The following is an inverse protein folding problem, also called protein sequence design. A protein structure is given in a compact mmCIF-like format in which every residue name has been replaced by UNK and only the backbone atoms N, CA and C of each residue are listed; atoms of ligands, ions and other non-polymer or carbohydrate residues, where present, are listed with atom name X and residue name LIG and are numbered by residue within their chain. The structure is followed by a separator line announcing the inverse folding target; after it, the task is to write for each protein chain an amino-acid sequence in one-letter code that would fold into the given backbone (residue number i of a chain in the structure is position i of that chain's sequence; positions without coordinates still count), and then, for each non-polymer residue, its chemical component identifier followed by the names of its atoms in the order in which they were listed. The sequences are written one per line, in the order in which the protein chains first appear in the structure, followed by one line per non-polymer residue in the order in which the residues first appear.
data_IF_574110449170
#
_entry.id   IF_574110449170
#
_cell.length_a   1.000
_cell.length_b   1.000
_cell.length_c   1.000
_cell.angle_alpha   90.00
_cell.angle_beta   90.00
_cell.angle_gamma   90.00
#
_symmetry.space_group_name_H-M   'P 1'
#
loop_
_entity.id
_entity.type
_entity.pdbx_description
1 polymer ?
#
# COMPACT_ATOMS: atom_id res chain seq x y z
N UNK A 1 39.21 72.89 39.65
CA UNK A 1 38.14 72.09 40.13
C UNK A 1 37.70 71.87 38.73
N UNK A 2 38.45 70.62 38.19
CA UNK A 2 37.91 70.15 36.29
C UNK A 2 36.87 69.28 37.23
N UNK A 3 35.57 69.42 36.54
CA UNK A 3 33.94 69.01 36.24
C UNK A 3 33.91 68.07 35.02
N UNK A 4 34.23 66.87 35.45
CA UNK A 4 33.68 65.74 34.85
C UNK A 4 32.62 65.10 34.81
N UNK A 5 32.21 65.81 33.83
CA UNK A 5 30.87 65.55 33.35
C UNK A 5 31.02 63.79 32.58
N UNK A 6 30.29 62.89 33.25
CA UNK A 6 30.46 61.26 32.91
C UNK A 6 29.20 61.50 32.47
N UNK A 7 28.56 61.63 31.05
CA UNK A 7 27.40 61.95 30.70
C UNK A 7 27.24 60.37 29.99
N UNK A 8 26.22 59.57 31.04
CA UNK A 8 25.80 58.40 30.79
C UNK A 8 24.69 58.49 29.49
N UNK A 9 25.08 58.50 28.05
CA UNK A 9 24.26 58.30 26.97
C UNK A 9 23.41 57.31 27.06
N UNK A 10 21.77 56.97 28.11
CA UNK A 10 20.85 56.45 27.86
C UNK A 10 20.38 56.16 26.52
N UNK A 11 20.90 55.37 25.07
CA UNK A 11 20.40 55.49 24.30
C UNK A 11 19.02 54.11 24.42
N UNK A 12 17.93 54.97 24.45
CA UNK A 12 16.93 54.49 24.20
C UNK A 12 16.98 54.04 22.43
N UNK A 13 15.97 53.21 21.93
CA UNK A 13 15.45 52.81 20.67
C UNK A 13 14.43 53.63 20.69
N UNK A 14 14.42 53.83 19.27
CA UNK A 14 13.25 54.45 18.66
C UNK A 14 11.95 53.16 19.32
N UNK A 15 10.71 53.87 18.95
CA UNK A 15 9.70 52.75 18.51
C UNK A 15 9.64 52.25 17.42
N UNK A 16 9.91 53.13 16.45
CA UNK A 16 10.16 52.73 15.01
C UNK A 16 11.37 51.46 14.52
N UNK A 17 12.29 51.85 15.74
CA UNK A 17 13.84 50.47 15.39
C UNK A 17 12.89 49.04 15.69
N UNK A 18 12.47 49.40 17.09
CA UNK A 18 12.15 47.97 17.28
C UNK A 18 10.95 47.43 16.92
N UNK A 19 9.99 48.24 16.29
CA UNK A 19 9.21 47.70 15.70
C UNK A 19 9.56 47.21 14.43
N UNK A 20 10.77 47.37 13.69
CA UNK A 20 11.01 46.97 12.20
C UNK A 20 12.14 45.94 12.87
N UNK A 21 12.89 45.99 13.53
CA UNK A 21 13.48 44.55 14.31
C UNK A 21 12.50 43.63 14.75
N UNK A 22 11.53 43.50 15.33
CA UNK A 22 10.84 43.24 15.61
C UNK A 22 9.80 42.05 14.50
N UNK A 23 9.70 42.99 13.34
CA UNK A 23 8.93 42.47 11.86
C UNK A 23 10.19 41.63 11.23
N UNK A 24 11.13 41.62 11.48
CA UNK A 24 12.28 41.09 10.71
C UNK A 24 12.24 39.54 11.74
N UNK A 25 12.16 39.33 12.86
CA UNK A 25 12.36 38.12 13.79
C UNK A 25 11.11 37.51 13.36
N UNK A 26 9.65 38.26 13.67
CA UNK A 26 8.40 37.77 12.74
C UNK A 26 8.70 36.74 11.37
N UNK A 27 9.08 37.39 10.27
CA UNK A 27 9.17 36.70 8.91
C UNK A 27 10.08 36.01 9.41
N UNK A 28 10.92 35.78 9.95
CA UNK A 28 11.92 34.77 10.08
C UNK A 28 11.40 33.47 10.60
N UNK A 29 10.63 33.85 11.97
CA UNK A 29 10.05 32.73 12.36
C UNK A 29 8.78 32.20 11.78
N UNK A 30 8.26 32.84 10.88
CA UNK A 30 7.40 32.34 9.49
C UNK A 30 8.23 31.58 8.79
N UNK A 31 9.26 32.27 8.07
CA UNK A 31 10.16 30.94 7.18
C UNK A 31 10.73 30.13 7.65
N UNK A 32 10.89 29.99 8.56
CA UNK A 32 10.96 28.62 9.81
C UNK A 32 10.20 27.54 9.54
N UNK A 33 8.88 28.14 10.09
CA UNK A 33 7.73 27.42 10.22
C UNK A 33 7.16 26.65 8.89
N UNK A 34 7.39 27.78 7.31
CA UNK A 34 6.83 26.93 6.76
C UNK A 34 7.64 25.94 6.00
N UNK A 35 9.17 26.39 6.07
CA UNK A 35 10.21 25.16 5.62
C UNK A 35 10.50 23.82 6.63
N UNK A 36 10.27 24.41 7.62
CA UNK A 36 10.13 22.69 7.95
C UNK A 36 8.82 21.97 7.71
N UNK A 37 7.36 22.98 8.00
CA UNK A 37 5.83 21.95 7.15
C UNK A 37 6.47 21.32 5.50
N UNK A 38 7.58 22.03 5.01
CA UNK A 38 7.55 21.55 3.86
C UNK A 38 8.68 20.53 3.76
N UNK A 39 10.10 20.42 4.45
CA UNK A 39 10.65 19.56 5.10
C UNK A 39 10.02 18.24 5.26
N UNK A 40 8.55 17.68 6.49
CA UNK A 40 8.33 16.94 6.67
C UNK A 40 7.54 16.21 5.63
N UNK A 41 6.11 16.88 4.79
CA UNK A 41 5.63 17.03 3.46
C UNK A 41 6.30 15.99 2.83
N UNK A 42 8.05 16.46 2.43
CA UNK A 42 8.28 15.48 1.55
C UNK A 42 9.47 13.98 2.12
N UNK A 43 9.50 14.44 3.77
CA UNK A 43 10.18 13.10 4.45
C UNK A 43 9.37 12.04 4.40
N UNK A 44 7.85 12.90 4.70
CA UNK A 44 6.82 11.24 4.49
C UNK A 44 6.55 10.95 3.18
N UNK A 45 6.84 11.86 2.24
CA UNK A 45 6.77 10.76 0.35
C UNK A 45 8.14 10.13 0.46
N UNK A 46 9.36 10.46 0.47
CA UNK A 46 9.94 9.86 0.75
C UNK A 46 10.19 8.77 1.27
N UNK A 47 9.45 8.40 2.55
CA UNK A 47 9.33 7.20 3.12
C UNK A 47 8.03 6.48 2.63
N UNK A 48 7.39 7.03 1.97
CA UNK A 48 6.23 6.06 1.28
C UNK A 48 6.49 5.67 0.01
N UNK A 49 7.25 6.08 -1.00
CA UNK A 49 8.04 5.54 -1.54
C UNK A 49 8.84 4.69 -1.49
N UNK A 50 9.71 5.01 -0.09
CA UNK A 50 11.01 3.76 -0.16
C UNK A 50 10.33 2.81 0.75
N UNK A 51 9.07 2.33 1.18
CA UNK A 51 8.11 1.38 1.45
C UNK A 51 7.54 0.78 0.67
N UNK A 52 7.00 1.53 -0.55
CA UNK A 52 6.31 1.02 -2.01
C UNK A 52 7.18 0.07 -2.60
N UNK A 53 8.54 0.51 -2.43
CA UNK A 53 9.51 -0.13 -3.23
C UNK A 53 9.96 -1.29 -2.40
N UNK A 54 10.37 -1.69 -1.32
CA UNK A 54 10.51 -2.34 -0.26
C UNK A 54 9.47 -3.57 0.06
N UNK A 55 8.26 -2.99 0.01
CA UNK A 55 7.07 -4.23 -0.43
C UNK A 55 6.75 -4.38 -1.32
N UNK A 56 6.71 -3.81 -2.38
CA UNK A 56 7.12 -4.43 -3.82
C UNK A 56 7.87 -5.60 -4.26
N UNK A 57 8.94 -5.20 -3.24
CA UNK A 57 10.32 -6.29 -3.53
C UNK A 57 9.74 -7.65 -2.82
N UNK A 58 9.46 -7.18 -1.42
CA UNK A 58 9.10 -8.52 -0.66
C UNK A 58 8.28 -9.48 -1.30
N UNK A 59 7.14 -8.65 -1.83
CA UNK A 59 5.80 -9.39 -2.47
C UNK A 59 6.04 -10.01 -3.79
N UNK A 60 7.32 -9.67 -4.52
CA UNK A 60 7.95 -9.96 -5.84
C UNK A 60 8.62 -11.23 -5.48
N UNK A 61 9.20 -11.27 -4.42
CA UNK A 61 10.18 -12.28 -3.85
C UNK A 61 9.44 -13.54 -3.12
N UNK A 62 8.60 -13.13 -2.45
CA UNK A 62 7.24 -14.33 -2.22
C UNK A 62 6.67 -14.58 -3.26
N UNK A 63 6.16 -14.04 -4.65
CA UNK A 63 5.41 -14.60 -5.51
C UNK A 63 5.82 -15.60 -6.40
N UNK A 64 7.49 -15.29 -6.45
CA UNK A 64 8.50 -15.88 -7.21
C UNK A 64 9.28 -16.98 -6.85
N UNK A 65 8.88 -17.18 -5.00
CA UNK A 65 9.73 -18.30 -4.69
C UNK A 65 8.51 -19.09 -4.85
N UNK A 66 7.13 -19.13 -4.72
CA UNK A 66 6.11 -19.72 -4.63
C UNK A 66 5.77 -20.17 -6.20
N UNK A 67 5.30 -19.07 -6.49
CA UNK A 67 5.22 -20.31 -8.34
C UNK A 67 6.55 -20.67 -8.84
N UNK A 68 7.62 -20.56 -8.24
CA UNK A 68 9.03 -21.85 -8.86
C UNK A 68 8.73 -23.24 -8.44
N UNK A 69 8.00 -23.20 -7.28
CA UNK A 69 7.46 -24.09 -6.17
C UNK A 69 5.77 -24.63 -7.16
N UNK A 70 5.37 -23.89 -8.16
CA UNK A 70 4.23 -24.44 -8.75
C UNK A 70 3.82 -25.21 -10.22
N UNK A 71 3.26 -26.12 -9.81
CA UNK A 71 3.46 -27.26 -11.10
C UNK A 71 2.98 -26.15 -12.35
N UNK A 72 3.70 -26.95 -13.72
CA UNK A 72 3.17 -26.21 -14.61
C UNK A 72 2.19 -25.14 -15.29
N UNK A 73 0.85 -25.87 -15.01
CA UNK A 73 -0.65 -25.27 -15.10
C UNK A 73 -1.38 -24.88 -13.90
N UNK A 74 -0.99 -24.81 -12.34
CA UNK A 74 -1.52 -24.26 -11.30
C UNK A 74 -1.59 -23.19 -11.29
N UNK A 75 -0.65 -22.32 -11.88
CA UNK A 75 -0.65 -20.77 -11.70
C UNK A 75 -1.99 -20.11 -12.59
N UNK A 76 -3.20 -19.69 -11.36
CA UNK A 76 -4.57 -19.25 -11.91
C UNK A 76 -4.75 -17.62 -11.20
N UNK A 77 -5.09 -16.95 -11.98
CA UNK A 77 -5.59 -15.44 -11.36
C UNK A 77 -6.99 -15.49 -11.76
N UNK A 78 -7.45 -15.13 -10.45
CA UNK A 78 -8.60 -14.31 -10.77
C UNK A 78 -9.41 -13.34 -9.78
N UNK A 79 -9.75 -12.74 -10.64
CA UNK A 79 -9.99 -10.84 -10.31
C UNK A 79 -11.20 -10.78 -9.33
N UNK A 80 -10.70 -10.06 -8.28
CA UNK A 80 -11.79 -9.34 -7.88
C UNK A 80 -13.09 -9.36 -8.22
N UNK A 81 -13.18 -8.53 -9.61
CA UNK A 81 -14.61 -8.52 -10.22
C UNK A 81 -15.05 -9.67 -11.02
N UNK A 82 -14.50 -10.26 -10.95
CA UNK A 82 -14.88 -12.15 -11.52
C UNK A 82 -16.20 -12.39 -11.16
N UNK A 83 -17.12 -13.24 -11.68
CA UNK A 83 -18.08 -13.38 -10.95
C UNK A 83 -18.40 -14.34 -9.69
N UNK A 84 -19.20 -14.37 -8.74
CA UNK A 84 -19.20 -15.39 -7.26
C UNK A 84 -17.71 -15.26 -6.87
N UNK A 85 -16.68 -14.24 -6.73
CA UNK A 85 -15.53 -14.07 -6.16
C UNK A 85 -15.82 -13.62 -4.68
N UNK A 86 -17.11 -12.65 -4.23
CA UNK A 86 -17.40 -11.61 -3.60
C UNK A 86 -16.25 -10.18 -3.61
N UNK A 87 -15.49 -9.88 -4.35
CA UNK A 87 -14.64 -8.92 -4.46
C UNK A 87 -13.22 -9.11 -3.67
N UNK A 88 -13.15 -10.49 -3.54
CA UNK A 88 -11.92 -11.08 -3.11
C UNK A 88 -10.82 -11.46 -4.42
N UNK A 89 -9.80 -11.09 -4.75
CA UNK A 89 -8.77 -11.43 -5.27
C UNK A 89 -7.98 -12.76 -5.17
N UNK A 90 -7.82 -13.50 -6.04
CA UNK A 90 -7.33 -14.76 -5.84
C UNK A 90 -6.08 -14.81 -6.83
N UNK A 91 -4.70 -15.29 -6.37
CA UNK A 91 -3.70 -15.52 -7.53
C UNK A 91 -2.94 -16.63 -6.52
N UNK A 92 -3.19 -17.96 -7.32
CA UNK A 92 -3.16 -19.60 -6.94
C UNK A 92 -2.08 -20.23 -7.20
N UNK A 93 -0.91 -20.77 -6.59
CA UNK A 93 0.09 -21.30 -7.56
C UNK A 93 0.39 -22.96 -6.94
N UNK A 94 -1.00 -23.49 -7.02
CA UNK A 94 -1.40 -24.91 -6.26
C UNK A 94 -1.00 -25.15 -5.06
N UNK A 95 -0.56 -24.63 -4.11
CA UNK A 95 0.00 -25.24 -2.96
C UNK A 95 -0.34 -24.12 -2.00
N UNK A 96 -0.37 -22.77 -2.38
CA UNK A 96 -0.39 -21.37 -2.00
C UNK A 96 -1.28 -20.38 -2.71
N UNK A 97 -1.94 -20.16 -1.93
CA UNK A 97 -2.96 -18.78 -3.00
C UNK A 97 -2.83 -17.62 -2.08
N UNK A 98 -2.67 -16.23 -2.65
CA UNK A 98 -2.70 -15.14 -2.31
C UNK A 98 -4.03 -14.65 -2.61
N UNK A 99 -4.43 -13.90 -1.41
CA UNK A 99 -5.56 -13.00 -1.28
C UNK A 99 -5.59 -11.85 -1.26
N UNK A 100 -6.81 -10.98 -1.65
CA UNK A 100 -6.68 -9.75 -1.52
C UNK A 100 -7.89 -8.84 -1.67
N UNK A 101 -8.15 -8.40 -1.04
CA UNK A 101 -9.35 -7.23 -0.88
C UNK A 101 -8.99 -5.98 -1.96
N UNK A 102 -9.68 -5.09 -3.13
CA UNK A 102 -9.63 -4.25 -3.41
C UNK A 102 -9.52 -2.94 -2.44
N UNK A 103 -8.72 -1.58 -2.70
CA UNK A 103 -9.04 -0.69 -1.69
C UNK A 103 -10.06 -0.23 -1.50
N UNK A 104 -11.74 -0.09 -2.42
CA UNK A 104 -12.74 0.55 -2.16
C UNK A 104 -13.37 -0.27 -1.50
N UNK A 105 -13.45 -1.96 -1.32
CA UNK A 105 -13.56 -2.66 -0.41
C UNK A 105 -12.83 -2.15 1.13
N UNK A 106 -11.69 -1.96 1.14
CA UNK A 106 -11.06 -1.98 2.27
C UNK A 106 -11.55 -0.78 2.89
N UNK A 107 -11.85 0.44 2.20
CA UNK A 107 -12.54 2.10 2.14
C UNK A 107 -13.36 1.45 3.06
N UNK A 108 -14.80 0.82 2.44
CA UNK A 108 -15.93 1.02 2.68
C UNK A 108 -16.45 0.61 3.98
N UNK A 109 -16.92 1.65 4.82
CA UNK A 109 -17.77 1.42 6.41
C UNK A 109 -18.56 -0.04 6.74
N UNK A 110 -18.64 -0.48 5.37
CA UNK A 110 -19.74 -1.83 5.48
C UNK A 110 -19.20 -3.14 5.59
N UNK A 111 -19.37 -3.37 6.99
CA UNK A 111 -18.84 -4.62 7.47
C UNK A 111 -18.81 -5.79 6.37
N UNK A 112 -19.81 -5.81 5.53
CA UNK A 112 -20.02 -6.81 4.63
C UNK A 112 -19.21 -6.30 3.18
N UNK A 113 -18.70 -5.59 3.34
CA UNK A 113 -17.71 -4.73 2.06
C UNK A 113 -16.10 -5.66 2.19
N UNK A 114 -15.63 -6.67 1.83
CA UNK A 114 -14.48 -7.21 1.27
C UNK A 114 -14.60 -8.63 2.14
N UNK A 115 -13.55 -9.31 2.16
CA UNK A 115 -13.29 -10.31 3.22
C UNK A 115 -12.54 -10.17 4.24
N UNK A 116 -13.22 -10.73 5.08
CA UNK A 116 -12.40 -10.78 6.97
C UNK A 116 -11.86 -11.76 7.26
N UNK A 117 -10.74 -11.90 8.18
CA UNK A 117 -10.30 -13.33 8.42
C UNK A 117 -11.85 -14.02 9.48
N UNK A 118 -11.76 -14.98 9.57
CA UNK A 118 -13.06 -16.25 9.83
C UNK A 118 -13.02 -16.26 11.59
N UNK A 119 -11.73 -16.16 11.81
CA UNK A 119 -11.38 -16.78 13.47
C UNK A 119 -10.28 -14.93 13.60
N UNK A 120 -10.75 -14.32 13.52
CA UNK A 120 -10.04 -13.09 14.18
C UNK A 120 -11.35 -12.56 14.26
N UNK A 121 -11.29 -12.49 15.82
CA UNK A 121 -12.18 -11.72 16.81
C UNK A 121 -12.38 -10.07 16.49
N UNK A 122 -11.34 -9.14 16.01
CA UNK A 122 -11.22 -7.98 15.13
C UNK A 122 -11.90 -7.95 13.84
N UNK A 123 -12.06 -8.93 13.52
CA UNK A 123 -12.75 -9.13 11.93
C UNK A 123 -12.38 -8.09 10.90
N UNK A 124 -10.78 -7.97 10.61
CA UNK A 124 -9.92 -7.12 10.37
C UNK A 124 -10.00 -7.95 8.25
N UNK A 125 -9.93 -6.82 7.75
CA UNK A 125 -10.10 -7.37 6.60
C UNK A 125 -8.91 -7.47 5.58
N UNK A 126 -9.01 -8.69 5.28
CA UNK A 126 -7.55 -8.83 4.15
C UNK A 126 -7.12 -7.99 3.29
N UNK A 127 -5.89 -7.46 3.64
CA UNK A 127 -5.12 -6.42 3.01
C UNK A 127 -4.47 -7.25 1.90
N UNK A 128 -3.82 -8.25 1.98
CA UNK A 128 -2.99 -9.28 1.20
C UNK A 128 -2.62 -10.08 1.69
N UNK A 129 -3.13 -11.30 1.88
CA UNK A 129 -2.32 -12.13 2.37
C UNK A 129 -1.84 -13.51 1.84
N UNK A 130 -1.08 -14.57 2.42
CA UNK A 130 -0.28 -15.26 2.08
C UNK A 130 -1.50 -16.76 2.73
N UNK A 131 -2.08 -17.74 1.96
CA UNK A 131 -2.61 -18.54 2.70
C UNK A 131 -2.24 -20.04 2.11
N UNK A 132 -1.46 -21.20 3.16
CA UNK A 132 -1.94 -22.61 2.57
C UNK A 132 -3.08 -23.27 1.80
N UNK A 133 -2.94 -23.21 0.84
CA UNK A 133 -4.23 -24.08 -0.33
C UNK A 133 -3.51 -25.33 -0.87
N UNK A 134 -3.41 -26.26 0.01
CA UNK A 134 -2.81 -27.45 -0.49
C UNK A 134 -3.58 -28.14 -1.49
N UNK A 135 -4.45 -27.73 -1.82
CA UNK A 135 -5.68 -28.29 -2.84
C UNK A 135 -5.84 -27.67 -4.01
N UNK A 136 -5.34 -26.26 -3.80
CA UNK A 136 -5.68 -25.01 -4.65
C UNK A 136 -7.48 -24.59 -5.02
N UNK A 137 -7.97 -25.15 -3.76
CA UNK A 137 -9.23 -25.29 -3.68
C UNK A 137 -9.93 -23.21 -3.47
N UNK A 138 -8.79 -22.68 -3.17
CA UNK A 138 -9.32 -21.16 -3.12
C UNK A 138 -10.01 -20.28 -4.58
N UNK A 139 -9.19 -21.28 -5.65
CA UNK A 139 -9.31 -20.97 -7.21
C UNK A 139 -10.20 -21.84 -7.47
N UNK A 140 -11.13 -22.72 -7.08
CA UNK A 140 -11.80 -23.76 -7.68
C UNK A 140 -12.96 -22.70 -7.02
N UNK A 141 -14.33 -22.61 -7.97
CA UNK A 141 -15.51 -22.10 -7.85
C UNK A 141 -16.20 -23.34 -7.77
N UNK A 142 -17.13 -23.25 -6.92
CA UNK A 142 -18.37 -24.82 -6.43
C UNK A 142 -19.62 -23.88 -6.74
N UNK A 143 -20.47 -24.39 -7.67
CA UNK A 143 -21.40 -23.65 -8.25
C UNK A 143 -21.55 -22.57 -8.68
N UNK A 144 -20.22 -21.56 -9.08
CA UNK A 144 -20.18 -20.56 -9.67
C UNK A 144 -19.88 -19.50 -8.33
N UNK A 145 -19.19 -19.94 -6.95
CA UNK A 145 -18.73 -18.98 -5.78
C UNK A 145 -17.52 -19.75 -5.48
N UNK A 146 -16.56 -18.63 -5.35
CA UNK A 146 -15.42 -19.05 -4.90
C UNK A 146 -15.40 -18.97 -3.42
N UNK A 147 -14.66 -19.88 -2.61
CA UNK A 147 -14.70 -20.09 -1.28
C UNK A 147 -14.06 -18.34 -0.73
N UNK A 148 -14.22 -18.06 0.30
CA UNK A 148 -14.29 -16.50 1.10
C UNK A 148 -13.89 -16.75 2.34
N UNK A 149 -14.23 -17.98 3.40
CA UNK A 149 -13.64 -18.08 4.34
C UNK A 149 -12.50 -18.25 4.58
N UNK A 150 -11.30 -17.33 4.91
CA UNK A 150 -10.16 -17.56 5.22
C UNK A 150 -9.71 -17.73 6.43
N UNK A 151 -9.13 -18.16 7.39
CA UNK A 151 -8.16 -18.19 9.06
C UNK A 151 -6.94 -18.29 8.60
N UNK A 152 -6.43 -17.37 10.16
CA UNK A 152 -5.08 -17.51 10.31
C UNK A 152 -4.37 -18.50 10.96
N UNK A 153 -5.34 -19.48 11.74
CA UNK A 153 -4.81 -20.97 12.18
C UNK A 153 -5.30 -21.92 11.26
N UNK A 154 -4.42 -22.92 11.47
CA UNK A 154 -4.72 -24.29 10.87
C UNK A 154 -5.86 -24.50 10.45
N UNK A 155 -6.04 -25.50 9.34
CA UNK A 155 -5.27 -25.67 8.39
C UNK A 155 -4.79 -24.38 6.90
N UNK A 156 -5.24 -23.32 7.05
CA UNK A 156 -5.03 -22.82 6.13
C UNK A 156 -3.71 -21.67 6.68
N UNK A 157 -3.30 -21.45 7.81
CA UNK A 157 -1.64 -21.13 8.23
C UNK A 157 -1.98 -18.88 7.25
N UNK A 158 -3.08 -18.45 7.61
CA UNK A 158 -2.92 -17.54 6.48
C UNK A 158 -2.26 -16.04 6.76
N UNK A 159 -1.26 -15.70 6.18
CA UNK A 159 -0.32 -15.24 7.03
C UNK A 159 -0.13 -13.41 6.26
N UNK A 160 -0.79 -12.43 6.85
CA UNK A 160 -1.04 -10.79 6.23
C UNK A 160 0.48 -10.40 5.63
N UNK A 161 0.86 -10.55 4.65
CA UNK A 161 2.13 -9.62 4.15
C UNK A 161 1.95 -8.43 3.78
N UNK A 162 1.12 -6.71 3.46
CA UNK A 162 1.01 -5.93 3.54
C UNK A 162 0.12 -5.09 5.04
N UNK A 163 -1.16 -5.95 5.29
CA UNK A 163 -1.50 -5.28 6.09
C UNK A 163 -1.26 -5.27 7.48
N UNK A 164 -0.14 -5.81 8.68
CA UNK A 164 0.49 -5.93 9.84
C UNK A 164 1.21 -4.72 10.00
N UNK A 165 1.55 -4.71 8.96
CA UNK A 165 2.97 -3.57 8.21
C UNK A 165 2.67 -1.80 8.40
N UNK A 166 1.66 -1.37 9.09
CA UNK A 166 0.93 -0.36 9.26
C UNK A 166 1.64 0.65 8.23
N UNK A 167 1.63 0.30 6.88
CA UNK A 167 2.17 0.86 5.73
C UNK A 167 1.39 1.77 4.72
N UNK A 168 0.02 1.30 5.61
CA UNK A 168 -0.96 1.89 4.43
C UNK A 168 -0.91 1.35 2.82
N UNK A 169 -0.64 0.14 2.65
CA UNK A 169 -0.16 -0.09 1.40
C UNK A 169 -1.32 -1.02 0.81
N UNK A 170 -1.93 -1.17 -0.29
CA UNK A 170 -2.66 -2.39 -0.86
C UNK A 170 -2.09 -2.55 -2.40
N UNK A 171 -2.88 -3.89 -2.52
CA UNK A 171 -3.39 -4.42 -3.79
C UNK A 171 -3.98 -4.08 -4.43
N UNK A 172 -3.69 -3.23 -5.91
CA UNK A 172 -4.89 -2.48 -6.71
C UNK A 172 -4.96 -3.48 -7.76
N UNK A 173 -4.16 -4.05 -8.31
CA UNK A 173 -4.31 -5.17 -9.22
C UNK A 173 -3.71 -5.75 -9.16
N UNK A 174 -3.84 -7.62 -9.62
CA UNK A 174 -2.80 -8.26 -10.36
C UNK A 174 -3.86 -9.17 -11.77
N UNK A 175 -2.35 -9.19 -12.66
CA UNK A 175 -2.49 -9.79 -13.79
C UNK A 175 -1.75 -11.07 -14.00
N UNK A 176 -2.25 -11.68 -14.78
CA UNK A 176 -1.69 -12.45 -14.98
C UNK A 176 -1.62 -12.56 -16.29
N UNK A 177 -0.04 -13.12 -17.46
CA UNK A 177 0.15 -13.37 -18.96
C UNK A 177 0.43 -14.33 -19.11
N UNK A 178 0.18 -15.12 -20.01
CA UNK A 178 0.88 -16.66 -20.29
C UNK A 178 1.53 -15.91 -21.23
N UNK A 179 3.50 -16.09 -21.02
CA UNK A 179 4.39 -16.08 -22.01
C UNK A 179 4.11 -17.71 -22.82
N UNK A 180 4.57 -18.48 -22.51
CA UNK A 180 4.41 -19.94 -23.36
C UNK A 180 3.89 -20.94 -22.55
N UNK A 181 2.90 -21.88 -22.64
CA UNK A 181 2.44 -23.20 -22.38
C UNK A 181 3.17 -24.14 -23.37
N UNK A 182 4.39 -24.79 -23.36
CA UNK A 182 4.91 -26.33 -24.15
C UNK A 182 3.70 -27.64 -23.82
N UNK A 183 3.51 -27.95 -24.79
CA UNK A 183 2.63 -29.43 -24.56
C UNK A 183 3.87 -30.35 -23.67
N UNK A 184 5.15 -30.24 -23.57
CA UNK A 184 6.14 -30.58 -23.25
C UNK A 184 6.40 -30.28 -21.56
N UNK A 185 5.65 -29.69 -21.45
CA UNK A 185 5.42 -29.13 -19.89
C UNK A 185 6.04 -28.08 -19.12
N UNK A 186 6.40 -27.51 -20.12
CA UNK A 186 7.21 -26.34 -19.24
C UNK A 186 5.97 -24.75 -19.59
N UNK A 187 6.24 -24.01 -18.35
CA UNK A 187 5.20 -22.74 -18.73
C UNK A 187 5.70 -21.61 -18.58
N UNK A 188 5.72 -20.43 -19.00
CA UNK A 188 6.52 -19.21 -18.42
C UNK A 188 5.06 -18.04 -18.49
N UNK A 189 5.45 -17.44 -17.31
CA UNK A 189 4.22 -16.56 -16.75
C UNK A 189 4.57 -15.18 -16.36
N UNK A 190 4.36 -14.22 -16.56
CA UNK A 190 4.10 -12.56 -16.04
C UNK A 190 3.31 -12.63 -14.94
N UNK A 191 3.65 -12.27 -13.68
CA UNK A 191 2.57 -11.73 -13.16
C UNK A 191 2.96 -10.41 -12.85
N UNK A 192 1.80 -9.29 -12.96
CA UNK A 192 2.14 -7.97 -13.05
C UNK A 192 1.20 -7.83 -11.68
N UNK A 193 1.74 -7.04 -10.96
CA UNK A 193 0.93 -6.04 -9.87
C UNK A 193 0.91 -4.93 -9.61
N UNK A 194 0.06 -4.42 -9.37
CA UNK A 194 -0.02 -2.88 -8.97
C UNK A 194 -0.04 -2.64 -7.08
N UNK A 195 0.88 -1.85 -6.61
CA UNK A 195 0.89 -1.64 -5.11
C UNK A 195 0.58 -0.18 -5.15
N UNK A 196 -0.05 0.47 -4.17
CA UNK A 196 -0.18 1.68 -3.82
C UNK A 196 -0.84 2.10 -2.84
N UNK A 197 -0.75 3.41 -2.15
CA UNK A 197 -1.43 3.90 -0.96
C UNK A 197 -2.95 3.48 -1.33
N UNK A 198 -3.91 3.23 -0.04
CA UNK A 198 -4.85 3.00 0.12
C UNK A 198 -5.48 3.96 1.72
N UNK A 199 -6.73 4.51 1.63
CA UNK A 199 -7.03 5.03 2.86
C UNK A 199 -7.06 4.47 3.77
N UNK A 200 -6.65 4.45 4.86
CA UNK A 200 -7.10 3.75 6.33
C UNK A 200 -7.39 4.76 7.50
N UNK A 201 -7.95 4.07 8.45
CA UNK A 201 -8.27 5.39 9.61
C UNK A 201 -7.10 5.80 10.33
N UNK A 202 -5.77 5.37 10.05
CA UNK A 202 -4.76 5.68 10.49
C UNK A 202 -4.32 6.79 9.98
N UNK A 203 -4.38 6.68 8.16
CA UNK A 203 -3.58 7.45 7.60
C UNK A 203 -4.66 8.16 6.74
N UNK A 204 -4.10 9.42 6.38
CA UNK A 204 -5.22 10.36 5.27
C UNK A 204 -4.24 9.78 3.79
N UNK A 205 -4.17 8.63 3.00
CA UNK A 205 -3.63 8.16 2.12
C UNK A 205 -4.42 8.52 1.15
N UNK A 206 -3.45 8.65 -0.12
CA UNK A 206 -4.48 9.31 -1.22
C UNK A 206 -4.50 8.30 -2.29
N UNK A 207 -6.28 8.54 -2.59
CA UNK A 207 -6.90 7.77 -2.85
C UNK A 207 -6.81 7.81 -4.51
N UNK A 208 -6.31 6.25 -5.38
CA UNK A 208 -5.73 6.17 -6.21
C UNK A 208 -6.82 6.05 -7.54
N UNK A 209 -7.23 6.01 -8.40
CA UNK A 209 -8.49 6.23 -9.67
C UNK A 209 -7.43 4.83 -10.21
N UNK A 210 -8.47 3.42 -10.12
CA UNK A 210 -8.54 2.46 -10.53
C UNK A 210 -8.65 2.20 -12.21
N UNK A 211 -8.74 3.02 -12.98
CA UNK A 211 -9.14 2.90 -13.86
C UNK A 211 -7.71 3.15 -14.78
N UNK A 212 -6.91 3.91 -14.40
CA UNK A 212 -5.76 4.93 -14.43
C UNK A 212 -4.12 4.60 -14.01
N UNK A 213 -4.77 3.76 -12.75
CA UNK A 213 -3.68 3.80 -11.94
C UNK A 213 -2.67 5.24 -11.61
N UNK A 214 -3.10 6.29 -11.33
CA UNK A 214 -2.88 7.38 -10.98
C UNK A 214 -3.52 7.99 -9.60
N UNK A 215 -2.69 8.94 -8.71
CA UNK A 215 -3.56 9.04 -7.89
C UNK A 215 -4.30 10.78 -7.99
N UNK A 216 -6.11 10.44 -7.15
CA UNK A 216 -6.53 11.65 -7.53
C UNK A 216 -5.60 12.57 -7.53
N UNK A 217 -6.30 13.46 -8.25
CA UNK A 217 -6.03 14.92 -7.89
C UNK A 217 -6.51 15.79 -6.04
N UNK A 218 -5.52 16.29 -5.46
CA UNK A 218 -5.91 16.80 -4.13
C UNK A 218 -7.17 17.78 -4.09
N UNK A 219 -8.12 17.57 -3.57
CA UNK A 219 -9.20 18.58 -3.18
C UNK A 219 -9.60 18.75 -1.92
N UNK A 220 -9.94 20.22 -1.37
CA UNK A 220 -10.67 20.13 -0.13
C UNK A 220 -11.81 19.49 0.18
N UNK A 221 -12.49 19.26 -0.89
CA UNK A 221 -13.81 19.07 -0.59
C UNK A 221 -13.83 17.16 -0.58
N UNK A 222 -13.46 16.61 -1.81
CA UNK A 222 -13.23 15.03 -1.87
C UNK A 222 -12.25 14.02 -1.77
N UNK A 223 -10.79 14.70 -1.99
CA UNK A 223 -9.78 14.17 -1.73
C UNK A 223 -8.56 15.37 -0.52
N UNK A 224 -8.79 14.92 0.46
CA UNK A 224 -8.15 15.73 1.48
C UNK A 224 -6.94 14.87 2.29
N UNK A 225 -5.86 14.24 1.18
CA UNK A 225 -4.99 13.26 1.74
C UNK A 225 -3.56 14.16 1.29
N UNK A 226 -2.65 13.34 2.41
CA UNK A 226 -1.14 14.23 2.63
C UNK A 226 -0.20 13.58 1.49
N UNK A 227 -0.48 12.39 1.30
CA UNK A 227 0.16 11.92 -0.01
C UNK A 227 -0.33 9.89 -0.43
N UNK A 228 -0.08 10.63 -2.16
CA UNK A 228 -0.40 9.38 -2.69
C UNK A 228 1.09 8.80 -3.64
N UNK A 229 0.86 7.42 -3.41
CA UNK A 229 1.98 6.66 -4.13
C UNK A 229 1.54 5.69 -4.96
N UNK A 230 1.68 5.13 -6.12
CA UNK A 230 1.56 4.01 -6.65
C UNK A 230 2.87 3.35 -7.56
N UNK A 231 3.12 2.07 -7.16
CA UNK A 231 3.82 1.69 -8.40
C UNK A 231 3.45 -0.32 -8.88
N UNK A 232 4.20 0.03 -9.94
CA UNK A 232 3.65 -0.96 -10.92
C UNK A 232 4.88 -1.94 -10.98
N UNK A 233 4.97 -3.70 -10.89
CA UNK A 233 5.67 -4.32 -10.67
C UNK A 233 5.76 -5.43 -11.41
N UNK A 234 6.61 -6.55 -11.89
CA UNK A 234 6.38 -7.59 -12.83
C UNK A 234 6.77 -8.53 -12.47
N UNK A 235 7.09 -9.46 -12.81
CA UNK A 235 7.70 -10.46 -12.27
C UNK A 235 7.65 -11.94 -13.38
N UNK A 236 8.37 -12.61 -13.65
CA UNK A 236 8.67 -13.81 -14.82
C UNK A 236 9.04 -15.01 -14.00
N UNK A 237 7.90 -15.78 -14.11
CA UNK A 237 8.01 -17.18 -13.54
C UNK A 237 8.57 -18.28 -14.64
N UNK A 238 9.19 -18.83 -14.48
CA UNK A 238 9.16 -20.28 -15.43
C UNK A 238 9.00 -21.33 -14.57
N UNK A 239 7.71 -22.37 -15.47
CA UNK A 239 7.63 -23.61 -14.04
C UNK A 239 8.04 -24.68 -14.97
N UNK A 240 8.19 -26.16 -14.97
CA UNK A 240 8.34 -27.17 -15.08
C UNK A 240 7.82 -28.16 -14.44
N UNK A 241 6.91 -29.17 -15.15
CA UNK A 241 6.49 -30.04 -14.57
C UNK A 241 7.46 -31.05 -13.48
N UNK A 242 7.19 -31.14 -12.50
CA UNK A 242 7.84 -32.32 -11.36
C UNK A 242 7.85 -33.32 -11.86
N UNK A 243 8.77 -34.31 -12.15
CA UNK A 243 8.00 -35.17 -12.64
C UNK A 243 7.49 -36.43 -11.91
#
# INVERSE_FOLDING_TARGET
MTSNKNANQIQGFTLVELLLAMTGVAILLVAVATTTIQLMNMYHKGITIKTINSAGREVGDMIKRDGLSAKGRDIVQVAPSDSGTGGLGRLCFGSYTYVWNTPENLRSRDASAGVVYDDDPSHSKIVFARVADPDGSLCKATRGQYPKVITKGAPMNAVEVLGDKDTGLAIHNISLTDLFVDSNSRAGYTIGYTLGTYEEDTYRNGIINSSDAQCLAQSEETNNYTFCAINQFAETIITERAS
#
